data_IF_948984007642
#
_entry.id   IF_948984007642
#
_cell.length_a   1.000
_cell.length_b   1.000
_cell.length_c   1.000
_cell.angle_alpha   90.00
_cell.angle_beta   90.00
_cell.angle_gamma   90.00
#
_symmetry.space_group_name_H-M   'P 1'
#
loop_
_entity.id
_entity.type
_entity.pdbx_description
1 polymer ?
#
# COMPACT_ATOMS: atom_id res chain seq x y z
N UNK A 1 1.52 17.95 13.85
CA UNK A 1 1.46 16.77 12.82
C UNK A 1 2.09 15.31 13.35
N UNK A 2 1.38 14.16 13.04
CA UNK A 2 1.93 13.12 13.39
C UNK A 2 1.70 12.11 11.77
N UNK A 3 2.88 11.67 11.18
CA UNK A 3 2.55 11.29 9.61
C UNK A 3 3.21 9.53 10.40
N UNK A 4 2.59 8.89 9.75
CA UNK A 4 2.09 7.03 9.52
C UNK A 4 2.60 6.64 8.73
N UNK A 5 3.77 6.13 8.52
CA UNK A 5 3.87 5.37 7.51
C UNK A 5 3.74 3.87 7.41
N UNK A 6 3.21 3.14 6.89
CA UNK A 6 2.92 2.01 6.71
C UNK A 6 3.82 0.96 6.52
N UNK A 7 4.28 -0.41 6.82
CA UNK A 7 4.61 -1.23 6.10
C UNK A 7 3.92 -2.00 4.90
N UNK A 8 4.62 -2.39 3.72
CA UNK A 8 4.01 -2.73 2.11
C UNK A 8 2.98 -4.05 2.84
N UNK A 9 1.73 -3.58 2.86
CA UNK A 9 1.11 -4.70 3.35
C UNK A 9 -0.31 -5.18 2.76
N UNK A 10 -0.54 -5.76 1.75
CA UNK A 10 -2.03 -6.10 1.26
C UNK A 10 -2.91 -6.10 1.73
N UNK A 11 -3.10 -6.26 2.95
CA UNK A 11 -4.05 -5.81 4.16
C UNK A 11 -3.35 -5.12 5.18
N UNK A 12 -3.27 -4.07 4.89
CA UNK A 12 -2.60 -3.01 5.94
C UNK A 12 -4.53 -2.51 6.20
N UNK A 13 -5.36 -2.70 6.48
CA UNK A 13 -6.82 -2.62 6.87
C UNK A 13 -7.04 -3.54 7.63
N UNK A 14 -6.95 -5.29 7.55
CA UNK A 14 -6.99 -6.51 8.10
C UNK A 14 -5.73 -5.95 9.78
N UNK A 15 -5.52 -5.44 9.43
CA UNK A 15 -4.23 -4.94 10.79
C UNK A 15 -5.18 -4.00 12.04
N UNK A 16 -6.13 -3.38 11.11
CA UNK A 16 -7.41 -2.69 12.24
C UNK A 16 -8.72 -3.59 12.74
N UNK A 17 -8.58 -4.96 11.80
CA UNK A 17 -9.58 -6.17 12.59
C UNK A 17 -8.71 -6.66 13.48
N UNK A 18 -7.45 -6.50 13.63
CA UNK A 18 -6.77 -7.84 14.54
C UNK A 18 -7.20 -7.45 15.79
N UNK A 19 -7.79 -6.89 16.38
CA UNK A 19 -7.96 -6.38 17.76
C UNK A 19 -9.55 -6.95 18.01
N UNK A 20 -10.67 -6.94 16.80
CA UNK A 20 -11.39 -7.32 16.94
C UNK A 20 -12.08 -8.94 16.76
N UNK A 21 -10.80 -9.49 15.97
CA UNK A 21 -10.69 -10.69 15.23
C UNK A 21 -10.09 -11.33 16.74
N UNK A 22 -9.09 -10.82 18.16
CA UNK A 22 -8.82 -11.00 18.83
C UNK A 22 -9.91 -11.05 19.74
N UNK A 23 -11.00 -10.05 19.74
CA UNK A 23 -11.97 -10.00 20.67
C UNK A 23 -12.92 -10.85 20.82
N UNK A 24 -13.51 -11.05 19.24
CA UNK A 24 -14.14 -12.59 18.82
C UNK A 24 -13.28 -13.98 19.42
N UNK A 25 -12.24 -14.12 19.08
CA UNK A 25 -11.50 -15.36 19.17
C UNK A 25 -11.57 -15.37 21.15
N UNK A 26 -11.10 -14.65 21.88
CA UNK A 26 -10.68 -14.52 23.44
C UNK A 26 -12.42 -14.99 23.96
N UNK A 27 -13.55 -13.92 23.21
CA UNK A 27 -14.83 -14.28 23.90
C UNK A 27 -15.24 -15.79 23.26
N UNK A 28 -14.52 -16.55 22.62
CA UNK A 28 -15.44 -17.68 21.58
C UNK A 28 -15.30 -18.56 22.74
N UNK A 29 -16.46 -19.58 22.40
CA UNK A 29 -16.78 -20.87 23.20
C UNK A 29 -15.86 -22.02 24.10
N UNK A 30 -15.01 -21.73 22.55
CA UNK A 30 -13.97 -22.99 22.61
C UNK A 30 -12.79 -22.52 23.90
N UNK A 31 -12.29 -21.44 23.80
CA UNK A 31 -11.33 -21.02 24.95
C UNK A 31 -12.33 -20.78 25.99
N UNK A 32 -13.28 -20.72 26.27
CA UNK A 32 -14.10 -20.85 27.39
C UNK A 32 -14.24 -22.17 28.32
N UNK A 33 -14.10 -22.87 27.46
CA UNK A 33 -14.48 -24.29 27.77
C UNK A 33 -12.79 -24.99 28.04
N UNK A 34 -12.06 -24.93 27.21
CA UNK A 34 -10.20 -25.08 27.54
C UNK A 34 -10.30 -23.93 28.90
N UNK A 35 -10.46 -23.35 29.20
CA UNK A 35 -9.90 -22.29 30.07
C UNK A 35 -11.02 -22.62 31.67
N UNK A 36 -12.29 -23.17 31.61
CA UNK A 36 -12.82 -23.72 32.64
C UNK A 36 -12.69 -24.76 33.83
N UNK A 37 -11.86 -25.74 33.34
CA UNK A 37 -11.24 -26.59 34.27
C UNK A 37 -10.47 -25.91 35.44
N UNK A 38 -9.38 -25.07 35.01
CA UNK A 38 -8.69 -24.59 35.51
C UNK A 38 -9.05 -23.22 36.42
N UNK A 39 -10.25 -22.42 36.05
CA UNK A 39 -10.91 -21.77 36.90
C UNK A 39 -11.49 -22.33 37.90
N UNK A 40 -12.07 -23.48 37.75
CA UNK A 40 -13.03 -24.03 38.65
C UNK A 40 -12.25 -24.93 40.09
N UNK A 41 -10.71 -24.55 40.32
CA UNK A 41 -10.14 -25.16 41.09
C UNK A 41 -9.58 -24.31 42.21
N UNK A 42 -10.45 -23.36 42.77
CA UNK A 42 -10.88 -23.11 44.12
C UNK A 42 -11.60 -23.26 44.55
N UNK A 43 -13.54 -23.48 44.78
CA UNK A 43 -15.02 -23.83 44.98
C UNK A 43 -15.54 -24.70 44.71
N UNK A 44 -16.58 -24.85 46.01
CA UNK A 44 -17.73 -26.22 45.76
C UNK A 44 -18.29 -25.96 44.83
N UNK A 45 -18.07 -25.81 43.20
CA UNK A 45 -18.71 -25.74 42.04
C UNK A 45 -18.09 -26.84 40.86
N UNK A 46 -16.98 -27.28 41.52
CA UNK A 46 -16.40 -28.12 40.25
C UNK A 46 -16.81 -29.32 39.82
N UNK A 47 -18.37 -29.42 40.35
CA UNK A 47 -18.58 -31.07 40.11
C UNK A 47 -19.83 -30.42 38.39
N UNK A 48 -20.33 -29.68 38.58
CA UNK A 48 -21.50 -29.35 37.15
C UNK A 48 -20.82 -28.88 36.12
N UNK A 49 -19.75 -28.75 35.85
CA UNK A 49 -18.90 -28.55 34.42
C UNK A 49 -18.09 -29.48 33.41
N UNK A 50 -17.74 -30.68 34.73
CA UNK A 50 -17.17 -31.73 34.35
C UNK A 50 -17.92 -32.68 33.52
N UNK A 51 -19.26 -32.87 33.00
CA UNK A 51 -20.26 -33.90 32.46
C UNK A 51 -20.33 -33.47 31.38
N UNK A 52 -20.09 -32.23 30.61
CA UNK A 52 -20.58 -31.97 29.39
C UNK A 52 -19.16 -31.70 28.47
N UNK A 53 -18.11 -32.00 29.11
CA UNK A 53 -16.91 -31.67 27.87
C UNK A 53 -16.21 -32.75 28.33
N UNK A 54 -16.51 -33.94 28.51
CA UNK A 54 -15.57 -35.33 28.34
C UNK A 54 -15.17 -35.70 27.18
N UNK A 55 -16.44 -35.76 26.52
CA UNK A 55 -15.87 -36.83 25.16
C UNK A 55 -14.93 -35.57 24.36
N UNK A 56 -15.04 -34.58 24.18
CA UNK A 56 -13.86 -33.57 22.96
C UNK A 56 -12.81 -33.63 23.82
N UNK A 57 -12.78 -33.38 24.72
CA UNK A 57 -11.26 -33.94 25.99
C UNK A 57 -10.69 -35.10 25.64
N UNK A 58 -11.34 -36.21 25.56
CA UNK A 58 -10.75 -37.69 24.96
C UNK A 58 -10.37 -37.55 23.58
N UNK A 59 -10.72 -37.46 23.03
CA UNK A 59 -10.98 -37.44 21.51
C UNK A 59 -9.44 -36.12 21.25
N UNK A 60 -9.24 -34.85 21.78
CA UNK A 60 -8.05 -34.14 21.45
C UNK A 60 -7.06 -34.52 21.89
N UNK A 61 -7.35 -35.55 23.42
CA UNK A 61 -6.04 -35.64 23.96
C UNK A 61 -5.42 -36.77 23.10
N UNK A 62 -6.17 -37.50 22.71
CA UNK A 62 -6.04 -39.04 21.58
C UNK A 62 -5.14 -38.30 20.03
N UNK A 63 -5.85 -37.13 20.10
CA UNK A 63 -4.81 -37.04 18.05
C UNK A 63 -3.99 -35.69 18.43
N UNK A 64 -3.97 -34.61 19.82
CA UNK A 64 -2.68 -33.54 19.97
C UNK A 64 -2.16 -33.40 21.02
N UNK A 65 -2.39 -34.28 21.66
CA UNK A 65 -1.31 -34.80 23.30
C UNK A 65 -1.97 -33.90 24.15
N UNK A 66 -2.09 -34.56 25.84
CA UNK A 66 -2.75 -33.83 26.78
C UNK A 66 -1.82 -32.35 26.84
N UNK A 67 -0.55 -32.58 26.90
CA UNK A 67 0.74 -31.33 27.19
C UNK A 67 0.43 -30.38 26.18
N UNK A 68 0.14 -30.43 25.00
CA UNK A 68 0.06 -29.07 24.18
C UNK A 68 -1.80 -28.13 24.50
N UNK A 69 -2.55 -29.20 24.96
CA UNK A 69 -3.89 -28.89 25.44
C UNK A 69 -3.81 -27.75 26.75
N UNK A 70 -3.11 -28.47 27.67
CA UNK A 70 -2.09 -27.52 28.81
C UNK A 70 -1.45 -26.55 29.04
N UNK A 71 -0.49 -26.40 27.68
CA UNK A 71 0.36 -25.58 27.54
C UNK A 71 -0.29 -24.26 26.44
N UNK A 72 -1.50 -24.74 26.05
CA UNK A 72 -2.44 -23.62 25.32
C UNK A 72 -2.94 -22.94 26.41
N UNK A 73 -4.09 -23.88 27.45
CA UNK A 73 -4.61 -23.23 28.35
C UNK A 73 -4.04 -22.11 29.35
N UNK A 74 -2.37 -22.34 29.86
CA UNK A 74 -1.96 -21.49 29.90
C UNK A 74 -1.99 -20.74 29.48
N UNK A 75 -0.97 -20.46 28.11
CA UNK A 75 -1.01 -19.46 27.57
C UNK A 75 -2.23 -18.71 27.15
N UNK A 76 -3.79 -18.92 27.29
CA UNK A 76 -4.56 -18.40 27.39
C UNK A 76 -4.80 -18.13 28.56
N UNK A 77 -4.77 -18.23 29.86
CA UNK A 77 -4.94 -17.76 31.44
C UNK A 77 -4.49 -16.50 31.55
N UNK A 78 -2.93 -16.88 31.26
CA UNK A 78 -1.69 -15.56 31.64
C UNK A 78 -1.83 -14.43 30.50
N UNK A 79 -2.76 -14.53 29.45
CA UNK A 79 -2.87 -13.59 28.46
C UNK A 79 -4.28 -12.77 28.57
N UNK A 80 -5.18 -13.36 29.70
CA UNK A 80 -6.26 -12.58 30.02
C UNK A 80 -5.88 -11.95 30.50
N UNK A 81 -4.95 -11.54 31.23
CA UNK A 81 -4.73 -9.87 32.37
C UNK A 81 -4.65 -9.28 30.79
N UNK A 82 -4.00 -9.23 29.96
CA UNK A 82 -3.69 -8.11 28.58
C UNK A 82 -5.27 -7.91 27.68
N UNK A 83 -6.12 -8.91 27.66
CA UNK A 83 -7.13 -8.31 26.86
C UNK A 83 -7.41 -7.49 26.65
N UNK A 84 -8.27 -6.63 27.76
CA UNK A 84 -8.98 -6.09 28.31
C UNK A 84 -8.04 -4.76 27.77
N UNK A 85 -6.90 -4.63 28.06
CA UNK A 85 -5.53 -3.43 27.18
C UNK A 85 -5.80 -3.45 26.38
N UNK A 86 -5.59 -4.57 25.00
CA UNK A 86 -6.26 -4.72 23.92
C UNK A 86 -7.19 -4.05 23.40
N UNK A 87 -7.99 -4.70 23.82
CA UNK A 87 -9.49 -4.03 23.36
C UNK A 87 -10.05 -2.83 23.28
N UNK A 88 -9.50 -2.16 24.76
CA UNK A 88 -9.81 -0.54 24.71
C UNK A 88 -8.91 -0.14 23.70
N UNK A 89 -7.14 -0.40 23.79
CA UNK A 89 -6.49 0.53 23.06
C UNK A 89 -6.60 0.34 21.32
N UNK A 90 -7.52 -0.94 21.15
CA UNK A 90 -8.27 -0.93 19.52
C UNK A 90 -8.95 0.19 19.44
N UNK A 91 -10.63 0.05 20.35
CA UNK A 91 -11.25 0.79 20.29
C UNK A 91 -10.44 2.51 20.30
N UNK A 92 -9.53 2.84 20.99
CA UNK A 92 -9.01 3.99 21.33
C UNK A 92 -8.34 4.33 19.53
N UNK A 93 -8.03 3.60 18.66
CA UNK A 93 -6.82 3.19 17.53
C UNK A 93 -8.11 3.38 16.79
N UNK A 94 -9.20 2.90 16.66
CA UNK A 94 -10.47 3.03 15.32
C UNK A 94 -11.25 4.16 15.60
N UNK A 95 -11.45 4.97 16.81
CA UNK A 95 -11.91 6.30 16.96
C UNK A 95 -11.08 6.97 16.62
N UNK A 96 -9.75 7.02 16.41
CA UNK A 96 -8.81 8.29 16.34
C UNK A 96 -8.86 8.07 14.31
N UNK A 97 -9.01 6.55 13.72
CA UNK A 97 -9.15 6.73 12.12
C UNK A 97 -10.34 7.67 11.82
N UNK A 98 -11.06 7.51 12.85
CA UNK A 98 -12.28 8.15 11.86
C UNK A 98 -12.82 9.56 12.29
N UNK A 99 -11.73 10.18 13.70
CA UNK A 99 -11.59 11.28 13.92
C UNK A 99 -11.44 12.52 12.59
N UNK A 100 -11.88 13.76 13.11
CA UNK A 100 -12.10 14.74 11.17
C UNK A 100 -10.57 15.30 11.39
N UNK A 101 -9.47 14.87 12.07
CA UNK A 101 -8.07 15.45 12.28
C UNK A 101 -7.81 14.36 11.52
N UNK A 102 -7.70 12.92 11.98
CA UNK A 102 -7.31 11.85 10.95
C UNK A 102 -7.26 11.87 9.51
N UNK A 103 -6.75 11.72 8.23
CA UNK A 103 -6.95 11.47 6.92
C UNK A 103 -6.23 10.26 6.55
N UNK A 104 -6.52 9.52 5.34
CA UNK A 104 -5.31 8.48 4.68
C UNK A 104 -5.21 9.59 3.58
N UNK A 105 -3.87 9.20 3.13
CA UNK A 105 -3.56 9.51 2.24
C UNK A 105 -2.87 8.12 0.91
N UNK A 106 -3.39 7.69 0.24
CA UNK A 106 -3.00 6.31 -0.54
C UNK A 106 -1.68 6.94 -1.55
N UNK A 107 -0.87 6.21 -2.02
CA UNK A 107 -0.06 6.04 -2.78
C UNK A 107 0.29 5.32 -3.63
N UNK A 108 0.39 5.15 -5.25
CA UNK A 108 0.51 4.49 -5.85
C UNK A 108 1.18 4.77 -7.15
N UNK A 109 1.55 3.53 -7.39
CA UNK A 109 1.89 3.94 -9.09
C UNK A 109 0.86 3.70 -10.42
N UNK A 110 1.25 3.97 -11.36
CA UNK A 110 0.26 3.29 -12.38
C UNK A 110 0.49 2.42 -13.71
N UNK A 111 1.47 1.29 -12.28
CA UNK A 111 1.65 0.25 -13.05
C UNK A 111 0.15 -0.78 -11.82
N UNK A 112 0.10 -1.76 -12.95
CA UNK A 112 -1.09 -2.41 -12.80
C UNK A 112 -1.30 -3.63 -11.31
N UNK A 113 -0.03 -3.76 -10.99
CA UNK A 113 -0.07 -4.72 -9.56
C UNK A 113 -0.49 -3.77 -8.50
N UNK A 114 0.46 -2.32 -8.27
CA UNK A 114 -0.16 -1.14 -7.48
C UNK A 114 -1.37 -0.59 -7.44
N UNK A 115 -1.40 -0.15 -8.75
CA UNK A 115 -2.71 0.20 -8.92
C UNK A 115 -4.33 -0.42 -8.66
N UNK A 116 -3.90 -1.53 -8.65
CA UNK A 116 -5.18 -2.74 -8.12
C UNK A 116 -5.14 -2.74 -6.80
N UNK A 117 -4.09 -2.88 -6.01
CA UNK A 117 -3.69 -2.29 -4.83
C UNK A 117 -4.33 -1.36 -3.83
N UNK A 118 -4.06 -0.59 -4.45
CA UNK A 118 -4.95 1.35 -4.43
C UNK A 118 -6.11 0.95 -4.56
N UNK A 119 -6.64 0.87 -5.60
CA UNK A 119 -8.33 0.14 -5.99
C UNK A 119 -8.98 -0.32 -4.64
N UNK A 120 -8.27 -1.62 -4.95
CA UNK A 120 -9.22 -2.29 -3.33
C UNK A 120 -8.65 -1.57 -1.78
N UNK A 121 -7.42 -0.72 -1.67
CA UNK A 121 -7.57 0.27 -0.57
C UNK A 121 -8.69 0.93 -0.83
N UNK A 122 -8.49 1.87 -1.68
CA UNK A 122 -9.68 2.93 -1.80
C UNK A 122 -11.25 2.81 -1.05
N UNK A 123 -11.41 1.08 -1.98
CA UNK A 123 -12.53 1.13 -1.60
C UNK A 123 -12.74 0.55 -0.15
N UNK A 124 -11.80 0.00 0.25
CA UNK A 124 -11.95 -0.52 1.97
C UNK A 124 -12.18 0.63 2.46
N UNK A 125 -11.74 1.97 2.68
CA UNK A 125 -11.67 2.97 2.97
C UNK A 125 -13.25 3.75 2.90
N UNK A 126 -13.86 3.95 1.99
CA UNK A 126 -15.00 3.90 1.48
C UNK A 126 -15.85 3.00 2.07
N UNK A 127 -15.91 1.57 2.22
CA UNK A 127 -16.88 1.05 2.84
C UNK A 127 -16.81 1.04 4.43
N UNK A 128 -15.55 1.44 5.20
CA UNK A 128 -15.42 1.53 6.75
C UNK A 128 -15.67 3.39 6.73
N UNK A 129 -15.86 4.30 6.18
CA UNK A 129 -16.16 5.51 6.30
C UNK A 129 -14.62 6.04 6.69
N UNK A 130 -13.57 5.73 6.61
CA UNK A 130 -12.69 6.45 6.79
C UNK A 130 -12.00 7.68 5.62
N UNK A 131 -11.82 8.96 6.00
CA UNK A 131 -11.55 9.83 5.42
C UNK A 131 -10.19 9.68 4.91
N UNK A 132 -10.68 9.48 3.57
CA UNK A 132 -9.52 9.85 2.28
C UNK A 132 -9.43 10.93 2.18
N UNK A 133 -7.96 11.84 2.09
CA UNK A 133 -7.58 13.12 1.86
C UNK A 133 -6.86 13.41 0.30
N UNK A 134 -6.37 12.30 0.06
CA UNK A 134 -5.77 12.39 -0.84
C UNK A 134 -5.31 11.00 -1.77
N UNK A 135 -5.56 10.74 -3.11
CA UNK A 135 -4.82 9.77 -3.75
C UNK A 135 -3.94 10.21 -4.70
N UNK A 136 -2.60 9.71 -4.54
CA UNK A 136 -0.90 10.41 -5.09
C UNK A 136 -0.86 9.52 -6.25
N UNK A 137 -0.54 9.75 -7.37
CA UNK A 137 -0.01 8.83 -8.18
C UNK A 137 1.55 9.08 -8.76
N UNK A 138 2.39 8.45 -8.19
CA UNK A 138 3.55 9.06 -7.57
C UNK A 138 4.50 7.73 -9.00
N UNK A 139 5.12 8.54 -9.41
CA UNK A 139 6.64 8.38 -10.59
C UNK A 139 5.84 8.21 -12.33
N UNK A 140 4.77 8.88 -12.17
CA UNK A 140 3.88 9.23 -13.60
C UNK A 140 5.16 9.98 -14.65
N UNK A 141 4.43 9.82 -15.88
CA UNK A 141 5.41 10.00 -16.99
C UNK A 141 5.23 11.72 -16.97
N UNK A 142 6.44 12.71 -17.54
CA UNK A 142 6.31 13.57 -17.44
C UNK A 142 5.30 14.50 -18.24
N UNK A 143 4.44 15.52 -18.01
CA UNK A 143 3.61 16.39 -19.18
C UNK A 143 4.18 16.60 -20.71
N UNK A 144 5.78 16.88 -20.20
CA UNK A 144 5.99 17.23 -21.50
C UNK A 144 5.78 15.68 -22.45
N UNK A 145 5.67 14.67 -22.29
CA UNK A 145 5.22 13.75 -23.39
C UNK A 145 3.81 13.64 -23.86
N UNK A 146 3.10 14.47 -22.98
CA UNK A 146 1.69 14.34 -23.37
C UNK A 146 1.56 16.22 -24.41
N UNK A 147 2.50 16.66 -24.02
CA UNK A 147 2.40 18.12 -25.25
C UNK A 147 2.92 18.04 -26.73
N UNK A 148 2.15 18.58 -27.17
CA UNK A 148 2.49 18.87 -28.82
C UNK A 148 3.34 18.87 -29.36
N UNK A 149 4.27 19.87 -28.62
CA UNK A 149 5.82 20.36 -28.60
C UNK A 149 7.00 18.82 -28.86
N UNK A 150 6.39 17.95 -27.65
CA UNK A 150 7.53 17.18 -27.60
C UNK A 150 6.99 16.48 -28.76
N UNK A 151 6.04 15.65 -29.12
CA UNK A 151 5.38 14.89 -30.11
C UNK A 151 5.89 15.45 -31.14
N UNK A 152 6.09 16.72 -31.63
CA UNK A 152 7.20 17.55 -32.75
C UNK A 152 8.12 17.54 -32.46
N UNK A 153 9.01 17.40 -31.78
CA UNK A 153 10.08 17.51 -31.68
C UNK A 153 10.69 15.26 -31.70
N UNK A 154 9.87 14.87 -31.17
CA UNK A 154 10.18 13.19 -31.37
C UNK A 154 10.13 13.11 -32.66
N UNK A 155 9.15 13.80 -33.25
CA UNK A 155 9.07 13.20 -34.71
C UNK A 155 9.98 14.04 -35.82
N UNK A 156 10.46 15.13 -35.61
CA UNK A 156 11.55 15.69 -35.94
C UNK A 156 12.77 15.24 -35.84
N UNK A 157 13.62 14.90 -34.94
CA UNK A 157 14.71 13.75 -34.31
C UNK A 157 14.12 12.69 -35.42
N UNK A 158 13.39 11.79 -35.60
CA UNK A 158 13.58 10.39 -36.54
C UNK A 158 13.59 11.30 -37.89
N UNK A 159 13.02 12.08 -38.37
CA UNK A 159 13.15 12.78 -40.30
C UNK A 159 14.09 13.40 -40.25
N UNK A 160 14.62 13.92 -39.34
CA UNK A 160 16.04 14.59 -39.79
C UNK A 160 17.18 14.21 -38.60
N UNK A 161 17.41 13.03 -38.33
CA UNK A 161 18.32 12.61 -38.07
C UNK A 161 19.55 12.33 -38.85
N UNK A 162 19.82 12.18 -40.03
CA UNK A 162 20.95 11.79 -40.21
C UNK A 162 21.34 13.79 -40.60
N UNK A 163 20.47 14.62 -40.92
CA UNK A 163 20.87 15.92 -41.11
C UNK A 163 21.63 16.54 -39.66
N UNK A 164 20.78 15.81 -38.38
CA UNK A 164 21.07 16.52 -37.55
C UNK A 164 22.48 15.53 -36.76
N UNK A 165 22.80 14.37 -37.15
CA UNK A 165 23.85 13.87 -36.70
C UNK A 165 25.41 14.74 -37.52
N UNK A 166 24.90 14.95 -39.27
CA UNK A 166 26.02 15.59 -39.04
C UNK A 166 26.29 17.22 -38.91
N UNK A 167 24.96 17.99 -38.50
CA UNK A 167 25.29 19.11 -37.02
C UNK A 167 26.31 18.56 -36.47
N UNK A 168 25.79 17.48 -35.48
CA UNK A 168 26.31 17.52 -33.88
C UNK A 168 28.66 16.87 -34.26
N UNK A 169 28.51 16.01 -35.43
CA UNK A 169 29.91 16.19 -35.72
C UNK A 169 30.86 17.65 -36.16
N UNK A 170 29.79 18.62 -36.04
CA UNK A 170 30.37 19.65 -36.70
C UNK A 170 31.14 20.68 -35.14
N UNK A 171 30.29 19.33 -34.08
CA UNK A 171 30.60 20.41 -32.93
C UNK A 171 31.91 19.53 -32.34
N UNK A 172 32.38 19.19 -32.89
CA UNK A 172 33.62 18.92 -32.24
C UNK A 172 33.76 18.14 -30.98
N UNK A 173 32.47 17.66 -30.54
CA UNK A 173 32.84 16.54 -29.42
C UNK A 173 33.55 15.21 -29.82
N UNK A 174 34.00 14.78 -29.75
CA UNK A 174 34.47 13.44 -29.99
C UNK A 174 33.90 11.88 -29.80
N UNK A 175 32.90 12.29 -28.73
CA UNK A 175 31.90 11.27 -28.63
C UNK A 175 30.59 11.33 -29.47
N UNK A 176 30.63 12.33 -30.68
CA UNK A 176 29.60 12.82 -31.74
C UNK A 176 30.59 12.72 -32.83
N UNK A 177 31.60 11.92 -33.17
CA UNK A 177 32.09 12.19 -34.69
C UNK A 177 31.82 10.79 -34.97
N UNK A 178 31.19 10.07 -34.91
CA UNK A 178 30.17 9.02 -35.62
C UNK A 178 28.84 9.42 -36.30
N UNK A 179 29.03 9.87 -37.11
CA UNK A 179 28.02 10.34 -37.63
C UNK A 179 26.80 8.84 -37.79
N UNK A 180 26.79 8.05 -38.01
CA UNK A 180 26.44 6.58 -38.33
C UNK A 180 25.58 6.13 -37.09
N UNK A 181 26.39 6.32 -35.75
CA UNK A 181 26.28 5.95 -34.58
C UNK A 181 25.30 6.88 -34.11
N UNK A 182 25.32 8.39 -34.30
CA UNK A 182 24.62 9.72 -33.43
C UNK A 182 23.42 9.14 -34.43
N UNK A 183 23.22 9.26 -36.06
CA UNK A 183 21.86 9.17 -36.72
C UNK A 183 20.76 8.27 -35.95
N UNK A 184 21.75 7.28 -35.39
CA UNK A 184 20.64 5.87 -34.87
C UNK A 184 20.41 5.58 -33.79
N UNK A 185 21.39 7.13 -32.96
CA UNK A 185 20.91 7.42 -31.23
C UNK A 185 19.93 8.12 -31.37
N UNK A 186 19.45 9.24 -32.26
CA UNK A 186 18.52 10.52 -32.66
C UNK A 186 17.34 9.87 -32.90
N UNK A 187 17.44 8.87 -34.15
CA UNK A 187 16.32 8.30 -34.02
C UNK A 187 15.67 7.12 -33.16
N UNK A 188 16.54 6.52 -32.53
CA UNK A 188 15.89 5.63 -31.18
C UNK A 188 15.14 6.57 -30.29
N UNK A 189 16.13 7.81 -29.78
CA UNK A 189 15.41 8.83 -28.94
C UNK A 189 13.63 9.56 -28.88
N UNK A 190 13.92 9.66 -30.42
CA UNK A 190 12.81 10.20 -31.24
C UNK A 190 11.50 8.84 -30.94
N UNK A 191 11.87 7.94 -31.58
CA UNK A 191 11.82 6.67 -31.07
C UNK A 191 10.50 6.35 -29.69
N UNK A 192 11.71 6.35 -29.01
CA UNK A 192 11.75 5.83 -27.61
C UNK A 192 10.48 7.02 -26.95
N UNK A 193 10.72 8.07 -27.26
CA UNK A 193 10.27 9.38 -26.95
C UNK A 193 8.57 9.02 -27.72
N UNK A 194 8.05 8.59 -28.78
CA UNK A 194 7.13 8.17 -29.25
C UNK A 194 6.51 7.20 -28.18
N UNK A 195 7.19 6.23 -28.37
CA UNK A 195 6.79 5.13 -27.77
C UNK A 195 5.96 5.65 -26.00
N UNK A 196 6.74 6.27 -25.42
CA UNK A 196 6.59 6.48 -24.18
C UNK A 196 5.68 8.04 -24.17
N UNK A 197 4.93 8.55 -25.14
CA UNK A 197 3.93 9.55 -25.34
C UNK A 197 2.59 9.29 -25.41
N UNK A 198 2.68 7.34 -26.28
CA UNK A 198 1.29 6.74 -26.26
C UNK A 198 1.19 6.00 -24.69
N UNK A 199 2.24 5.90 -23.80
CA UNK A 199 2.16 5.44 -22.35
C UNK A 199 1.20 6.87 -21.56
N UNK A 200 1.84 7.87 -21.83
CA UNK A 200 1.99 9.40 -21.21
C UNK A 200 0.14 9.72 -20.77
N UNK A 201 0.03 9.11 -22.56
CA UNK A 201 -1.80 9.53 -23.04
C UNK A 201 -2.58 8.21 -22.32
N UNK A 202 -1.92 7.53 -22.42
CA UNK A 202 -2.80 6.18 -21.71
C UNK A 202 -3.17 6.36 -19.78
N UNK A 203 -1.72 7.10 -19.32
CA UNK A 203 -2.30 7.50 -17.63
C UNK A 203 -2.98 8.82 -17.85
N UNK A 204 -2.38 9.36 -18.25
CA UNK A 204 -3.83 10.53 -18.66
C UNK A 204 -5.17 10.09 -18.80
N UNK A 205 -5.35 9.59 -19.53
CA UNK A 205 -7.10 9.15 -19.74
C UNK A 205 -7.25 8.26 -18.26
N UNK A 206 -6.30 7.28 -18.05
CA UNK A 206 -6.40 6.81 -16.75
C UNK A 206 -6.94 7.46 -15.09
N UNK A 207 -5.78 8.68 -15.13
CA UNK A 207 -6.64 9.48 -13.89
C UNK A 207 -7.57 10.14 -14.07
N UNK A 208 -8.41 10.19 -14.76
CA UNK A 208 -9.68 10.44 -15.22
C UNK A 208 -10.80 9.82 -14.16
N UNK A 209 -10.39 8.56 -14.99
CA UNK A 209 -10.89 7.08 -14.00
C UNK A 209 -10.88 7.42 -12.21
N UNK A 210 -9.70 7.35 -11.90
CA UNK A 210 -9.30 7.33 -10.01
C UNK A 210 -9.53 8.46 -9.83
N UNK A 211 -10.43 9.58 -10.01
CA UNK A 211 -10.76 10.78 -9.84
C UNK A 211 -11.56 10.04 -8.76
N UNK A 212 -12.38 9.49 -9.37
CA UNK A 212 -13.82 8.44 -9.12
C UNK A 212 -13.44 7.42 -7.78
N UNK A 213 -12.24 7.07 -7.06
CA UNK A 213 -11.90 5.93 -6.19
C UNK A 213 -11.96 6.94 -5.04
N UNK A 214 -12.24 8.16 -4.88
CA UNK A 214 -11.71 8.74 -3.30
C UNK A 214 -12.47 10.44 -3.60
N UNK A 215 -12.92 10.90 -2.44
CA UNK A 215 -13.84 12.26 -2.29
C UNK A 215 -12.85 13.15 -2.14
N UNK A 216 -11.37 13.04 -1.86
CA UNK A 216 -10.13 13.45 -1.75
C UNK A 216 -9.57 14.12 -3.11
N UNK A 217 -8.10 14.91 -2.99
CA UNK A 217 -7.52 15.27 -4.48
C UNK A 217 -6.92 13.87 -4.69
N UNK A 218 -7.38 13.81 -6.04
CA UNK A 218 -6.52 13.40 -7.10
C UNK A 218 -4.93 14.25 -6.94
N UNK A 219 -3.88 13.33 -6.58
CA UNK A 219 -2.27 14.06 -6.85
C UNK A 219 -1.65 13.45 -7.83
N UNK A 220 -0.70 14.37 -8.73
CA UNK A 220 0.32 13.79 -9.31
C UNK A 220 1.43 13.96 -9.36
N UNK A 221 2.55 12.66 -9.10
CA UNK A 221 3.85 13.14 -8.47
C UNK A 221 4.91 12.49 -10.00
N UNK A 222 5.10 13.45 -10.74
CA UNK A 222 5.79 12.75 -11.52
C UNK A 222 7.27 12.39 -11.13
N UNK A 223 7.98 11.25 -12.02
CA UNK A 223 9.05 10.82 -12.21
C UNK A 223 9.96 11.65 -12.50
N UNK A 224 11.09 11.77 -10.92
CA UNK A 224 12.29 12.99 -11.43
C UNK A 224 13.56 12.12 -11.65
N UNK A 225 14.21 13.55 -12.48
CA UNK A 225 15.55 12.55 -12.96
C UNK A 225 16.18 12.38 -12.67
N UNK A 226 16.11 12.38 -10.66
CA UNK A 226 17.54 12.15 -9.76
C UNK A 226 16.68 11.34 -8.39
N UNK A 227 16.89 10.92 -7.89
CA UNK A 227 16.51 9.97 -6.66
C UNK A 227 16.30 11.04 -5.30
N UNK A 228 15.35 10.94 -4.80
CA UNK A 228 15.50 12.39 -3.60
C UNK A 228 15.99 11.58 -2.27
N UNK A 229 17.18 12.54 -2.23
CA UNK A 229 17.98 12.00 -1.03
C UNK A 229 18.55 13.30 -0.42
N UNK A 230 18.18 14.66 -0.46
CA UNK A 230 18.60 16.15 0.00
C UNK A 230 16.80 16.73 0.13
N UNK A 231 17.09 17.84 1.13
CA UNK A 231 16.09 18.94 1.37
C UNK A 231 15.02 19.43 -0.05
N UNK A 232 16.32 19.48 -1.49
CA UNK A 232 15.87 20.15 -2.89
C UNK A 232 15.24 19.34 -3.50
N UNK A 233 14.94 17.65 -3.35
CA UNK A 233 13.96 17.06 -3.61
C UNK A 233 12.77 16.92 -3.02
N UNK A 234 13.06 16.81 -1.65
CA UNK A 234 11.69 16.57 -0.97
C UNK A 234 10.89 18.24 -0.86
N UNK A 235 11.36 19.63 -1.82
CA UNK A 235 11.04 20.39 -1.82
C UNK A 235 10.25 20.60 -3.15
N UNK A 236 10.66 19.56 -4.22
CA UNK A 236 10.54 19.59 -5.58
C UNK A 236 9.05 18.51 -5.19
N UNK A 237 9.23 17.42 -4.69
CA UNK A 237 7.99 16.20 -4.47
C UNK A 237 6.48 17.62 -3.67
N UNK A 238 7.22 18.43 -2.76
CA UNK A 238 6.25 19.31 -2.20
C UNK A 238 5.96 20.02 -2.99
N UNK A 239 6.27 20.76 -4.06
CA UNK A 239 5.60 21.55 -4.90
C UNK A 239 4.11 20.89 -5.90
N UNK A 240 4.63 19.54 -5.90
CA UNK A 240 3.82 18.37 -6.62
C UNK A 240 2.42 18.34 -5.46
N UNK A 241 2.36 18.62 -4.11
CA UNK A 241 1.70 17.66 -3.13
C UNK A 241 0.75 18.84 -2.61
N UNK A 242 1.34 20.20 -2.55
CA UNK A 242 0.52 21.08 -1.51
C UNK A 242 0.58 22.50 -2.44
N UNK A 243 0.05 22.49 -4.07
CA UNK A 243 -0.46 23.37 -4.90
C UNK A 243 -1.93 23.87 -4.17
#
# INVERSE_FOLDING_TARGET
LIVIDTPPTRNALDFLEAPHRMAEFFGGRLLRWLTAPYRAGGGRGARLVNFASKPFYQVADRILGTQFLQDIAEFFLNFQSMYDGFVTRAQVVERLLHDRRTTFLVVTTLESAPLREAEIFCGELTKREFPCGALITNKTLPESFTADAGAEAGAALIANAHRLADVLALTGVEALADTAIDERVLRTVGESFRNFSVVAAREAELRVELQTWVEGELVNVPSLDADVHDLSGLAEIANHLFT
#
